data_IF_572584381221
#
_entry.id   IF_572584381221
#
_cell.length_a   1.000
_cell.length_b   1.000
_cell.length_c   1.000
_cell.angle_alpha   90.00
_cell.angle_beta   90.00
_cell.angle_gamma   90.00
#
_symmetry.space_group_name_H-M   'P 1'
#
loop_
_entity.id
_entity.type
_entity.pdbx_description
1 polymer ?
#
# COMPACT_ATOMS: atom_id res chain seq x y z
N UNK A 1 58.87 9.72 6.83
CA UNK A 1 58.40 8.24 7.03
C UNK A 1 57.53 7.82 5.75
N UNK A 2 57.27 7.14 5.92
CA UNK A 2 56.76 6.12 4.21
C UNK A 2 55.14 5.87 4.20
N UNK A 3 54.89 6.46 3.00
CA UNK A 3 53.17 5.95 2.92
C UNK A 3 52.80 5.35 2.48
N UNK A 4 51.93 4.51 3.08
CA UNK A 4 51.86 3.18 2.70
C UNK A 4 50.07 2.85 2.18
N UNK A 5 49.87 3.37 0.56
CA UNK A 5 48.67 3.33 -0.22
C UNK A 5 48.21 2.04 -0.27
N UNK A 6 47.24 1.76 0.71
CA UNK A 6 46.56 0.52 0.54
C UNK A 6 45.81 0.40 -0.92
N UNK A 7 46.04 -0.77 -1.68
CA UNK A 7 45.11 -1.13 -2.90
C UNK A 7 43.63 -1.50 -2.37
N UNK A 8 42.79 -0.63 -3.77
CA UNK A 8 41.63 -1.23 -3.51
C UNK A 8 41.36 -2.20 -4.55
N UNK A 9 40.87 -3.86 -3.75
CA UNK A 9 40.44 -5.07 -4.82
C UNK A 9 39.34 -4.55 -5.32
N UNK A 10 39.02 -5.01 -6.47
CA UNK A 10 37.81 -4.92 -7.36
C UNK A 10 37.29 -6.52 -7.34
N UNK A 11 36.52 -6.69 -6.38
CA UNK A 11 36.21 -7.90 -6.85
C UNK A 11 35.06 -8.29 -8.13
N UNK A 12 34.85 -8.86 -9.19
CA UNK A 12 34.34 -8.92 -10.23
C UNK A 12 33.01 -9.56 -10.15
N UNK A 13 31.83 -8.85 -10.43
CA UNK A 13 30.28 -9.61 -10.04
C UNK A 13 30.20 -10.34 -11.17
N UNK A 14 30.06 -11.88 -11.09
CA UNK A 14 29.66 -12.62 -12.54
C UNK A 14 28.36 -12.67 -12.51
N UNK A 15 27.65 -11.68 -13.51
CA UNK A 15 26.41 -11.99 -13.97
C UNK A 15 25.66 -13.15 -14.79
N UNK A 16 24.96 -13.96 -13.67
CA UNK A 16 24.74 -14.87 -14.27
C UNK A 16 23.10 -15.29 -15.26
N UNK A 17 23.08 -15.10 -16.93
CA UNK A 17 22.13 -15.02 -17.32
C UNK A 17 20.52 -15.54 -17.40
N UNK A 18 19.79 -14.90 -16.99
CA UNK A 18 18.28 -15.35 -17.02
C UNK A 18 18.28 -16.47 -18.21
N UNK A 19 17.67 -17.47 -18.17
CA UNK A 19 17.04 -18.53 -19.86
C UNK A 19 15.32 -18.64 -18.86
N UNK A 20 14.75 -17.77 -19.98
CA UNK A 20 13.51 -17.65 -19.91
C UNK A 20 13.13 -18.69 -21.31
N UNK A 21 12.38 -19.61 -20.38
CA UNK A 21 11.66 -20.53 -21.22
C UNK A 21 9.96 -20.17 -21.29
N UNK A 22 10.04 -20.23 -22.23
CA UNK A 22 8.49 -19.77 -23.00
C UNK A 22 8.24 -21.40 -23.65
N UNK A 23 6.73 -21.56 -23.09
CA UNK A 23 5.96 -22.87 -23.01
C UNK A 23 4.28 -22.07 -22.13
N UNK A 24 3.31 -22.02 -22.95
CA UNK A 24 2.59 -22.45 -23.91
C UNK A 24 1.57 -21.98 -23.83
N UNK A 25 0.51 -21.55 -25.15
CA UNK A 25 -0.61 -21.34 -25.82
C UNK A 25 -1.39 -21.72 -24.34
N UNK A 26 -2.69 -21.42 -23.96
CA UNK A 26 -3.74 -21.57 -23.40
C UNK A 26 -4.13 -20.21 -22.60
N UNK A 27 -4.75 -19.25 -23.75
CA UNK A 27 -5.30 -18.32 -23.41
C UNK A 27 -7.00 -18.96 -24.27
N UNK A 28 -7.58 -18.89 -23.02
CA UNK A 28 -9.23 -19.07 -23.11
C UNK A 28 -9.98 -18.01 -23.32
N UNK A 29 -10.11 -17.97 -24.86
CA UNK A 29 -11.14 -16.50 -25.16
C UNK A 29 -12.20 -16.22 -24.34
N UNK A 30 -12.18 -15.30 -23.53
CA UNK A 30 -13.67 -14.45 -22.70
C UNK A 30 -14.49 -14.35 -23.65
N UNK A 31 -14.93 -14.80 -24.97
CA UNK A 31 -15.92 -14.49 -25.79
C UNK A 31 -16.97 -15.84 -25.52
N UNK A 32 -16.44 -16.72 -25.23
CA UNK A 32 -17.24 -18.40 -25.65
C UNK A 32 -18.07 -18.60 -24.19
N UNK A 33 -17.89 -17.56 -23.20
CA UNK A 33 -18.71 -17.62 -21.77
C UNK A 33 -20.33 -16.82 -21.83
N UNK A 34 -20.24 -15.94 -23.11
CA UNK A 34 -21.57 -15.67 -23.41
C UNK A 34 -22.32 -16.17 -24.55
N UNK A 35 -22.16 -17.90 -24.64
CA UNK A 35 -22.84 -18.36 -25.66
C UNK A 35 -24.10 -18.38 -25.10
N UNK A 36 -25.39 -18.31 -25.55
CA UNK A 36 -26.66 -18.50 -25.87
C UNK A 36 -27.53 -18.28 -24.49
N UNK A 37 -27.45 -16.58 -24.38
CA UNK A 37 -28.73 -16.25 -23.17
C UNK A 37 -30.00 -15.74 -23.91
N UNK A 38 -29.98 -16.69 -25.07
CA UNK A 38 -31.43 -16.02 -25.66
C UNK A 38 -32.51 -17.10 -25.53
N UNK A 39 -32.92 -18.07 -24.10
CA UNK A 39 -33.78 -19.00 -23.91
C UNK A 39 -34.48 -18.60 -22.19
N UNK A 40 -34.21 -17.64 -21.77
CA UNK A 40 -34.68 -17.21 -20.63
C UNK A 40 -35.85 -16.95 -20.41
N UNK A 41 -37.13 -17.89 -20.80
CA UNK A 41 -38.16 -17.01 -20.40
C UNK A 41 -38.58 -16.84 -18.91
N UNK A 42 -37.88 -15.55 -18.55
CA UNK A 42 -38.88 -15.47 -17.00
C UNK A 42 -40.26 -15.85 -16.62
N UNK A 43 -40.06 -17.04 -16.09
CA UNK A 43 -41.87 -17.17 -15.63
C UNK A 43 -42.32 -16.01 -14.89
N UNK A 44 -43.62 -15.43 -15.41
CA UNK A 44 -44.40 -14.05 -14.30
C UNK A 44 -44.59 -15.11 -13.34
N UNK A 45 -44.28 -14.58 -12.07
CA UNK A 45 -44.33 -14.70 -10.38
C UNK A 45 -46.04 -14.47 -10.23
N UNK A 46 -46.34 -15.83 -10.30
CA UNK A 46 -47.96 -15.95 -9.36
C UNK A 46 -48.08 -14.92 -8.18
N UNK A 47 -49.36 -14.27 -7.92
CA UNK A 47 -49.54 -13.19 -7.13
C UNK A 47 -49.51 -14.09 -5.80
N UNK A 48 -48.87 -14.04 -4.88
CA UNK A 48 -48.80 -14.68 -3.62
C UNK A 48 -50.20 -13.88 -2.55
N UNK A 49 -51.27 -14.74 -2.32
CA UNK A 49 -52.39 -14.90 -1.64
C UNK A 49 -51.98 -13.91 -0.08
N UNK A 50 -52.22 -12.70 0.12
CA UNK A 50 -52.13 -12.07 1.35
C UNK A 50 -52.68 -13.30 2.43
N UNK A 51 -52.00 -13.14 3.74
CA UNK A 51 -52.69 -14.16 4.55
C UNK A 51 -51.76 -13.11 5.84
N UNK A 52 -53.14 -12.27 6.30
CA UNK A 52 -52.92 -11.11 7.36
C UNK A 52 -52.07 -12.44 8.73
N UNK A 53 -51.02 -11.86 9.63
CA UNK A 53 -50.91 -12.54 10.69
C UNK A 53 -49.95 -11.85 11.38
N UNK A 54 -50.27 -10.93 12.52
CA UNK A 54 -49.79 -10.46 13.67
C UNK A 54 -48.82 -9.19 13.76
N UNK A 55 -49.36 -8.01 14.13
CA UNK A 55 -47.86 -7.12 14.69
C UNK A 55 -47.43 -7.49 15.52
N UNK A 56 -46.03 -7.90 15.34
CA UNK A 56 -45.46 -7.28 16.39
C UNK A 56 -44.48 -6.07 16.01
N UNK A 57 -44.73 -5.07 17.49
CA UNK A 57 -44.14 -3.93 17.45
C UNK A 57 -42.81 -3.91 17.17
N UNK A 58 -42.11 -3.21 16.30
CA UNK A 58 -40.88 -2.85 16.36
C UNK A 58 -40.47 -1.77 15.68
N UNK A 59 -40.72 -0.68 17.03
CA UNK A 59 -39.92 0.69 16.58
C UNK A 59 -39.27 0.34 15.93
N UNK A 60 -38.91 0.77 14.24
CA UNK A 60 -37.81 1.02 13.68
C UNK A 60 -37.39 2.52 13.70
N UNK A 61 -37.00 2.92 14.70
CA UNK A 61 -35.99 4.78 14.98
C UNK A 61 -35.03 4.64 14.33
N UNK A 62 -35.50 4.63 12.92
CA UNK A 62 -34.78 5.47 11.94
C UNK A 62 -34.09 6.43 12.14
N UNK A 63 -33.48 6.34 13.28
CA UNK A 63 -32.76 7.88 13.34
C UNK A 63 -31.40 7.65 12.07
N UNK A 64 -31.80 8.35 10.94
CA UNK A 64 -30.86 8.82 9.81
C UNK A 64 -29.84 9.40 10.58
N UNK A 65 -28.51 8.92 10.87
CA UNK A 65 -27.52 9.04 11.17
C UNK A 65 -26.60 9.22 9.94
N UNK A 66 -27.37 10.68 9.54
CA UNK A 66 -26.34 11.10 8.26
C UNK A 66 -25.13 11.28 8.95
N UNK A 67 -24.10 10.18 8.56
CA UNK A 67 -22.64 10.23 9.31
C UNK A 67 -22.10 11.30 8.03
N UNK A 68 -22.11 12.88 8.55
CA UNK A 68 -21.12 13.64 7.82
C UNK A 68 -19.73 12.70 7.62
N UNK A 69 -19.71 12.43 6.24
CA UNK A 69 -18.21 12.46 6.16
C UNK A 69 -17.61 13.55 6.07
N UNK A 70 -17.24 14.22 7.73
CA UNK A 70 -16.44 15.12 7.44
C UNK A 70 -14.92 14.57 7.74
N UNK A 71 -14.53 14.87 6.36
CA UNK A 71 -13.62 14.66 5.52
C UNK A 71 -12.56 15.76 6.92
N UNK A 72 -12.57 15.55 8.07
CA UNK A 72 -11.50 16.23 8.94
C UNK A 72 -10.44 16.53 8.49
N UNK A 73 -10.13 17.36 7.36
CA UNK A 73 -8.90 17.91 6.64
C UNK A 73 -8.10 18.06 8.15
N UNK A 74 -7.52 16.90 8.28
CA UNK A 74 -6.55 17.23 9.24
C UNK A 74 -4.78 17.36 8.48
N UNK A 75 -4.98 18.75 8.41
CA UNK A 75 -4.11 19.78 8.18
C UNK A 75 -2.80 19.70 8.10
N UNK A 76 -2.34 18.09 7.72
CA UNK A 76 -0.72 17.48 7.56
C UNK A 76 0.48 18.77 6.97
N UNK A 77 0.72 19.71 8.05
CA UNK A 77 1.35 20.12 7.73
C UNK A 77 2.89 19.74 6.65
N UNK A 78 3.63 21.01 6.31
CA UNK A 78 4.87 20.59 5.28
C UNK A 78 5.49 19.36 6.03
N UNK A 79 6.07 18.54 5.48
CA UNK A 79 7.19 17.33 6.36
C UNK A 79 8.97 17.95 5.18
N UNK A 80 9.66 18.42 6.76
CA UNK A 80 10.98 18.72 6.17
C UNK A 80 11.22 17.05 5.40
N UNK A 81 11.87 17.04 4.70
CA UNK A 81 12.77 16.10 4.12
C UNK A 81 13.82 16.15 4.02
N UNK A 82 15.05 15.18 4.60
CA UNK A 82 16.45 15.49 4.22
C UNK A 82 16.72 13.94 3.59
N UNK A 83 17.09 13.71 2.03
CA UNK A 83 17.64 12.83 1.55
C UNK A 83 19.27 12.80 1.69
N UNK A 84 20.08 11.71 2.06
CA UNK A 84 21.05 11.39 1.36
C UNK A 84 21.65 10.70 0.36
N UNK A 85 20.29 9.94 -0.19
CA UNK A 85 20.07 9.09 -1.40
C UNK A 85 18.99 9.06 -2.07
N UNK A 86 18.39 8.75 -3.35
CA UNK A 86 17.04 8.53 -3.26
C UNK A 86 16.03 7.37 -2.43
N UNK A 87 14.90 7.78 -2.31
CA UNK A 87 14.43 6.57 -1.24
C UNK A 87 13.89 5.68 -2.26
N UNK A 88 14.27 5.08 -3.36
CA UNK A 88 13.87 4.37 -3.98
C UNK A 88 15.19 3.63 -4.29
N UNK A 89 16.79 3.72 -3.72
CA UNK A 89 17.76 3.19 -3.24
C UNK A 89 18.05 2.74 -1.72
N UNK A 90 17.57 2.62 -0.84
CA UNK A 90 16.98 2.51 0.38
C UNK A 90 16.91 0.80 0.43
N UNK A 91 17.66 -0.13 1.40
CA UNK A 91 18.14 -1.01 1.66
C UNK A 91 17.46 -2.01 2.94
N UNK A 92 17.34 -3.04 2.75
CA UNK A 92 17.29 -3.46 4.07
C UNK A 92 18.65 -3.21 5.31
N UNK A 93 18.07 -2.73 6.63
CA UNK A 93 19.52 -2.55 7.24
C UNK A 93 19.84 -0.63 7.13
N UNK A 94 19.10 -0.14 6.11
CA UNK A 94 19.33 1.13 6.12
C UNK A 94 18.90 1.90 7.05
N UNK A 95 19.70 3.18 7.40
CA UNK A 95 18.90 3.88 8.97
C UNK A 95 18.18 4.94 8.83
N UNK A 96 16.65 5.46 9.13
CA UNK A 96 16.13 6.43 8.92
C UNK A 96 15.96 7.39 10.20
N UNK A 97 16.12 8.64 10.22
CA UNK A 97 15.57 9.14 11.38
C UNK A 97 14.35 10.00 11.46
N UNK A 98 13.12 9.57 11.49
CA UNK A 98 11.83 10.03 11.81
C UNK A 98 11.01 10.80 13.03
N UNK A 99 11.07 12.37 12.91
CA UNK A 99 11.03 12.97 13.82
C UNK A 99 12.37 12.99 15.58
N UNK A 100 13.28 12.75 14.80
CA UNK A 100 14.50 12.14 16.01
C UNK A 100 14.36 10.88 16.05
N UNK A 101 13.35 10.28 16.13
CA UNK A 101 13.43 8.71 16.02
C UNK A 101 14.16 7.89 15.38
N UNK A 102 15.33 6.98 15.48
CA UNK A 102 16.08 6.29 14.85
C UNK A 102 15.39 4.77 14.33
N UNK A 103 15.17 4.67 13.35
CA UNK A 103 14.53 3.37 12.51
C UNK A 103 15.64 2.79 11.45
N UNK A 104 15.42 1.43 11.45
CA UNK A 104 15.94 0.55 10.65
C UNK A 104 14.83 0.43 9.79
N UNK A 105 15.33 -0.26 8.25
CA UNK A 105 14.62 -0.19 7.01
C UNK A 105 14.84 -1.89 7.13
N UNK A 106 13.52 -2.14 7.22
CA UNK A 106 13.52 -3.79 7.01
C UNK A 106 13.22 -4.16 5.68
N UNK A 107 12.01 -3.86 5.39
CA UNK A 107 11.64 -3.94 3.79
C UNK A 107 11.45 -2.67 2.90
N UNK A 108 11.69 -2.86 1.57
CA UNK A 108 11.16 -1.93 0.94
C UNK A 108 10.55 -2.57 -0.35
N UNK A 109 8.98 -2.29 -0.50
CA UNK A 109 8.20 -3.36 -1.52
C UNK A 109 6.78 -2.12 -2.27
N UNK A 110 6.86 -2.68 -3.23
CA UNK A 110 5.66 -2.09 -4.67
C UNK A 110 4.58 -1.93 -3.87
N UNK A 111 3.75 -1.43 -3.36
CA UNK A 111 2.24 -2.07 -2.91
C UNK A 111 1.35 -1.67 -4.30
N UNK A 112 1.43 -0.76 -5.48
CA UNK A 112 0.55 -0.81 -6.19
C UNK A 112 1.24 -0.11 -7.83
N UNK A 113 1.04 -0.57 -8.59
CA UNK A 113 1.69 0.07 -9.50
C UNK A 113 0.64 0.84 -10.66
N UNK A 114 0.29 1.80 -10.87
CA UNK A 114 -0.69 2.89 -11.33
C UNK A 114 -0.19 2.83 -13.08
N UNK A 115 0.67 2.58 -13.56
CA UNK A 115 1.38 2.04 -14.85
C UNK A 115 2.05 3.83 -14.80
N UNK A 116 1.80 4.83 -14.70
CA UNK A 116 2.67 6.44 -14.59
C UNK A 116 3.46 6.34 -13.49
N UNK A 117 2.80 6.31 -12.23
CA UNK A 117 3.26 6.25 -10.72
C UNK A 117 3.14 4.92 -9.86
N UNK A 118 4.39 4.68 -9.19
CA UNK A 118 4.18 3.23 -7.99
C UNK A 118 4.33 3.94 -7.05
N UNK A 119 2.91 3.09 -6.48
CA UNK A 119 3.18 3.48 -5.13
C UNK A 119 4.06 2.39 -3.87
N UNK A 120 4.94 3.01 -3.57
CA UNK A 120 6.09 2.26 -2.63
C UNK A 120 5.90 2.36 -1.48
N UNK A 121 6.02 1.10 -0.53
CA UNK A 121 5.59 1.20 1.05
C UNK A 121 7.52 0.93 1.30
N UNK A 122 8.16 0.89 3.16
CA UNK A 122 9.28 0.90 3.02
C UNK A 122 8.74 0.95 4.83
N UNK A 123 9.04 -0.49 5.07
CA UNK A 123 8.70 -0.65 6.41
C UNK A 123 10.11 -0.54 7.10
N UNK A 124 9.74 0.50 8.00
CA UNK A 124 11.08 1.07 9.37
C UNK A 124 10.59 0.20 11.07
N UNK A 125 11.44 -0.04 11.80
CA UNK A 125 11.31 -0.51 12.63
C UNK A 125 12.26 0.55 13.51
N UNK A 126 11.66 1.00 14.89
CA UNK A 126 12.10 1.52 16.07
C UNK A 126 12.91 0.20 17.25
N UNK A 127 13.86 0.83 17.69
CA UNK A 127 14.59 0.46 18.71
C UNK A 127 13.60 -0.14 19.82
N UNK A 128 12.29 0.01 20.20
CA UNK A 128 11.15 0.29 20.84
C UNK A 128 10.09 -0.84 20.21
N UNK A 129 11.07 -2.08 19.26
CA UNK A 129 9.86 -2.80 18.37
C UNK A 129 8.62 -2.34 17.86
N UNK A 130 8.74 -1.35 17.45
CA UNK A 130 7.55 -0.30 16.43
C UNK A 130 7.72 -0.40 15.45
N UNK A 131 6.92 -0.74 14.95
CA UNK A 131 6.96 -0.97 13.05
C UNK A 131 5.87 0.40 12.44
N UNK A 132 6.87 1.08 11.64
CA UNK A 132 5.99 2.21 10.85
C UNK A 132 6.46 1.69 9.46
N UNK A 133 5.14 2.37 8.37
CA UNK A 133 5.02 2.16 7.87
C UNK A 133 5.15 3.45 6.90
N UNK A 134 6.19 3.74 5.85
CA UNK A 134 6.62 4.96 4.80
C UNK A 134 6.00 4.90 3.55
N UNK A 135 4.64 5.41 3.31
CA UNK A 135 4.50 5.48 1.70
C UNK A 135 4.81 6.56 1.25
N UNK A 136 5.09 6.47 -0.51
CA UNK A 136 5.35 7.56 -1.11
C UNK A 136 5.05 6.93 -2.98
N UNK A 137 4.61 8.07 -3.19
CA UNK A 137 5.07 7.45 -4.95
C UNK A 137 5.81 7.77 -5.43
N UNK A 138 6.54 7.06 -6.40
CA UNK A 138 8.23 7.66 -7.28
C UNK A 138 8.31 8.51 -7.79
N UNK A 139 7.25 8.89 -8.23
CA UNK A 139 7.65 10.29 -9.30
C UNK A 139 7.83 11.68 -7.97
N UNK A 140 7.17 11.38 -6.50
CA UNK A 140 6.17 12.71 -6.05
C UNK A 140 7.28 12.17 -4.60
N UNK A 141 7.69 11.81 -4.35
CA UNK A 141 8.39 11.54 -2.94
C UNK A 141 8.12 12.55 -2.16
N UNK A 142 8.52 13.59 -2.28
CA UNK A 142 8.52 14.90 -1.45
C UNK A 142 7.12 15.14 -0.79
N UNK A 143 6.45 15.41 -1.58
CA UNK A 143 4.54 15.22 -1.71
C UNK A 143 3.44 14.44 -0.83
N UNK A 144 4.37 13.32 -1.54
CA UNK A 144 3.21 12.42 -1.03
C UNK A 144 3.89 11.22 -0.25
N UNK A 145 4.74 12.05 0.63
CA UNK A 145 5.32 10.82 2.07
C UNK A 145 4.43 10.68 2.87
N UNK A 146 3.86 9.62 3.51
CA UNK A 146 2.86 9.29 4.69
C UNK A 146 4.03 8.57 5.18
N UNK A 147 3.42 8.79 6.80
CA UNK A 147 4.34 8.10 7.57
C UNK A 147 2.66 7.29 8.14
N UNK A 148 2.79 6.03 8.79
CA UNK A 148 1.80 5.18 9.26
C UNK A 148 2.56 4.55 10.37
N UNK A 149 1.95 4.10 11.36
CA UNK A 149 2.55 3.60 12.48
C UNK A 149 2.02 2.23 12.99
N UNK A 150 2.23 0.82 13.24
CA UNK A 150 1.56 0.27 13.50
C UNK A 150 0.65 -0.32 14.95
N UNK A 151 -0.69 -0.30 14.75
CA UNK A 151 -1.46 -0.30 16.16
C UNK A 151 -2.08 -1.12 16.09
N UNK A 152 -1.70 -2.38 16.98
CA UNK A 152 -2.11 -3.74 17.32
C UNK A 152 -2.74 -4.75 16.17
N UNK A 153 -3.44 -4.10 15.02
CA UNK A 153 -3.98 -4.45 13.98
C UNK A 153 -3.92 -3.70 13.00
N UNK A 154 -3.71 -2.20 12.92
CA UNK A 154 -3.72 -1.12 11.82
C UNK A 154 -2.92 -0.53 11.72
N UNK A 155 -2.42 0.00 10.86
CA UNK A 155 -1.48 1.54 10.33
C UNK A 155 -2.48 2.91 10.65
N UNK A 156 -1.89 3.57 11.54
CA UNK A 156 -2.32 4.70 12.02
C UNK A 156 -1.97 5.70 11.29
N UNK A 157 -2.16 6.81 10.12
CA UNK A 157 -1.71 7.85 9.81
C UNK A 157 -0.67 8.74 10.86
N UNK A 158 0.53 8.81 11.03
CA UNK A 158 1.41 9.54 11.73
C UNK A 158 1.19 11.21 11.21
N UNK A 159 1.21 12.60 11.81
CA UNK A 159 1.66 13.57 11.29
C UNK A 159 3.47 13.45 11.77
N UNK A 160 4.26 13.62 10.80
CA UNK A 160 5.65 13.83 11.30
C UNK A 160 6.33 15.15 10.54
N UNK A 161 7.18 15.89 11.30
CA UNK A 161 7.96 17.46 10.69
C UNK A 161 8.86 17.00 9.93
N UNK A 162 9.48 16.32 9.93
CA UNK A 162 10.80 16.01 9.81
C UNK A 162 11.18 14.46 9.52
N UNK A 163 11.89 14.18 8.26
CA UNK A 163 12.23 12.87 7.78
C UNK A 163 13.79 13.04 7.23
N UNK A 164 14.88 12.31 7.70
CA UNK A 164 16.22 12.44 7.48
C UNK A 164 16.73 10.66 6.97
N UNK A 165 17.29 10.35 5.99
CA UNK A 165 17.78 9.61 5.56
C UNK A 165 19.12 9.35 5.26
#
# INVERSE_FOLDING_TARGET
MVVKKKEKGKVKKEVKKKKIVKAEEGGMDLDDAFGDDEDVTYAESKPKKVKKKKEEDLDEDDSGNEVERGSSSVDFGEIKIKDSKPIAQLKRGDKIRIDGNECEVDEHSMLMDHGATKEMALDVFDKNDKDYQIRYFDDQVERTIEVYELREIMYIRKPVKKIEW
#
